data_IF_538541196210
#
_entry.id   IF_538541196210
#
_cell.length_a   1.000
_cell.length_b   1.000
_cell.length_c   1.000
_cell.angle_alpha   90.00
_cell.angle_beta   90.00
_cell.angle_gamma   90.00
#
_symmetry.space_group_name_H-M   'P 1'
#
loop_
_entity.id
_entity.type
_entity.pdbx_description
1 polymer ?
#
# COMPACT_ATOMS: atom_id res chain seq x y z
N UNK A 1 2.50 -0.39 -23.55
CA UNK A 1 3.40 -1.01 -22.75
C UNK A 1 2.90 -1.40 -21.38
N UNK A 2 3.93 -2.24 -20.95
CA UNK A 2 3.12 -2.75 -19.49
C UNK A 2 2.95 -1.70 -18.47
N UNK A 3 1.90 -2.36 -17.75
CA UNK A 3 1.11 -1.09 -16.72
C UNK A 3 1.92 -1.35 -15.60
N UNK A 4 2.18 -0.62 -14.76
CA UNK A 4 3.24 -0.64 -13.38
C UNK A 4 2.49 -1.68 -12.51
N UNK A 5 2.50 -2.37 -12.13
CA UNK A 5 1.80 -2.91 -10.63
C UNK A 5 1.80 -2.29 -9.49
N UNK A 6 0.67 -1.99 -9.01
CA UNK A 6 1.13 -1.16 -7.95
C UNK A 6 0.23 -2.19 -6.36
N UNK A 7 0.97 -2.36 -5.50
CA UNK A 7 0.28 -3.02 -4.74
C UNK A 7 -0.08 -2.08 -3.09
N UNK A 8 -1.50 -1.95 -3.33
CA UNK A 8 -1.67 -0.71 -2.17
C UNK A 8 -2.16 -1.55 -0.96
N UNK A 9 -1.75 -1.14 0.39
CA UNK A 9 -2.31 -1.09 1.28
C UNK A 9 -3.84 -0.37 1.63
N UNK A 10 -4.65 -0.81 2.58
CA UNK A 10 -5.99 -0.44 3.37
C UNK A 10 -6.11 1.03 3.14
N UNK A 11 -4.17 1.66 3.82
CA UNK A 11 -4.49 2.98 3.96
C UNK A 11 -4.07 3.73 3.06
N UNK A 12 -3.46 3.70 1.92
CA UNK A 12 -3.33 4.08 0.58
C UNK A 12 -4.77 4.33 0.13
N UNK A 13 -5.36 3.31 -0.10
CA UNK A 13 -7.02 3.03 -0.95
C UNK A 13 -7.54 4.07 -0.28
N UNK A 14 -7.84 3.97 1.48
CA UNK A 14 -8.81 4.76 2.03
C UNK A 14 -8.23 6.25 1.79
N UNK A 15 -7.41 6.55 1.30
CA UNK A 15 -7.06 8.23 1.19
C UNK A 15 -6.85 8.81 0.11
N UNK A 16 -6.43 7.19 -1.50
CA UNK A 16 -6.90 7.83 -2.73
C UNK A 16 -8.56 8.39 -2.65
N UNK A 17 -9.55 7.56 -2.15
CA UNK A 17 -10.82 7.78 -1.89
C UNK A 17 -10.90 8.97 -1.66
N UNK A 18 -10.16 9.43 -0.02
CA UNK A 18 -10.32 11.05 0.97
C UNK A 18 -10.23 12.00 -0.52
N UNK A 19 -9.09 11.91 -1.12
CA UNK A 19 -8.44 12.91 -1.74
C UNK A 19 -8.89 12.94 -3.45
N UNK A 20 -9.82 12.08 -3.82
CA UNK A 20 -9.98 12.11 -5.28
C UNK A 20 -9.42 11.42 -6.15
N UNK A 21 -7.97 11.06 -5.34
CA UNK A 21 -6.55 10.78 -6.34
C UNK A 21 -7.40 8.71 -6.97
N UNK A 22 -8.53 7.88 -6.29
CA UNK A 22 -8.48 7.10 -7.12
C UNK A 22 -8.78 6.75 -8.30
N UNK A 23 -9.51 7.65 -8.87
CA UNK A 23 -9.58 7.18 -10.83
C UNK A 23 -8.50 7.04 -11.68
N UNK A 24 -7.88 8.24 -11.11
CA UNK A 24 -6.82 8.63 -11.73
C UNK A 24 -5.65 7.51 -11.56
N UNK A 25 -5.24 7.50 -10.60
CA UNK A 25 -4.32 6.02 -10.07
C UNK A 25 -4.74 4.95 -10.70
N UNK A 26 -5.54 4.62 -10.35
CA UNK A 26 -6.50 3.15 -11.09
C UNK A 26 -6.67 3.36 -12.59
N UNK A 27 -6.90 4.53 -12.97
CA UNK A 27 -6.69 4.30 -14.79
C UNK A 27 -5.18 4.04 -15.49
N UNK A 28 -4.44 4.71 -14.33
CA UNK A 28 -2.98 5.29 -14.77
C UNK A 28 -2.21 3.65 -14.77
N UNK A 29 -2.25 3.08 -13.48
CA UNK A 29 -1.45 1.79 -13.01
C UNK A 29 -2.62 0.71 -13.02
N UNK A 30 -2.15 -0.57 -12.78
CA UNK A 30 -2.42 -1.60 -12.73
C UNK A 30 -2.73 -1.70 -11.16
N UNK A 31 -3.30 -1.09 -10.51
CA UNK A 31 -3.96 -1.21 -9.26
C UNK A 31 -4.13 -2.84 -8.74
N UNK A 32 -3.49 -3.29 -7.45
CA UNK A 32 -3.98 -4.49 -7.02
C UNK A 32 -3.86 -4.79 -5.22
N UNK A 33 -4.44 -5.83 -4.58
CA UNK A 33 -4.38 -5.79 -3.36
C UNK A 33 -4.71 -6.92 -2.68
N UNK A 34 -4.48 -7.22 -1.40
CA UNK A 34 -5.25 -8.74 -1.13
C UNK A 34 -6.53 -8.90 -0.47
N UNK A 35 -7.53 -9.83 -0.10
CA UNK A 35 -8.65 -9.83 -0.22
C UNK A 35 -8.41 -8.75 1.32
N UNK A 36 -8.01 -8.89 2.40
CA UNK A 36 -8.07 -8.46 3.66
C UNK A 36 -8.62 -6.95 3.55
N UNK A 37 -7.06 -6.24 2.77
CA UNK A 37 -7.25 -4.68 2.55
C UNK A 37 -8.63 -4.40 2.13
N UNK A 38 -9.28 -5.57 0.77
CA UNK A 38 -10.76 -4.83 0.37
C UNK A 38 -11.32 -4.96 1.78
N UNK A 39 -11.38 -5.65 2.88
CA UNK A 39 -12.10 -5.77 3.60
C UNK A 39 -12.30 -5.11 4.43
N UNK A 40 -10.96 -4.44 5.20
CA UNK A 40 -11.07 -3.76 5.78
C UNK A 40 -11.49 -2.23 5.19
N UNK A 41 -10.45 -2.15 4.02
CA UNK A 41 -11.41 -0.85 3.22
C UNK A 41 -12.97 -0.17 3.47
N UNK A 42 -13.99 -1.48 3.20
CA UNK A 42 -15.12 -1.82 2.86
C UNK A 42 -15.59 -1.52 4.41
N UNK A 43 -15.33 -2.30 5.11
CA UNK A 43 -15.90 -2.39 6.52
C UNK A 43 -15.32 -1.19 7.77
N UNK A 44 -14.50 -0.24 7.10
CA UNK A 44 -13.83 0.51 8.12
C UNK A 44 -14.25 1.11 9.04
N UNK A 45 -13.69 1.38 10.55
CA UNK A 45 -14.90 1.94 11.45
C UNK A 45 -15.45 2.99 11.62
N UNK A 46 -16.48 3.04 11.66
CA UNK A 46 -17.69 4.00 11.29
C UNK A 46 -17.48 4.91 12.36
N UNK A 47 -16.83 4.73 13.75
CA UNK A 47 -16.59 5.79 14.67
C UNK A 47 -15.32 6.59 14.51
N UNK A 48 -14.94 6.02 13.77
CA UNK A 48 -13.17 7.15 13.59
C UNK A 48 -13.89 7.99 12.29
N UNK A 49 -13.56 9.58 13.14
CA UNK A 49 -13.90 11.10 12.37
C UNK A 49 -13.08 10.84 11.18
N UNK A 50 -12.32 9.99 10.75
CA UNK A 50 -11.77 9.88 9.29
C UNK A 50 -12.47 8.50 8.69
N UNK A 51 -13.52 8.05 8.89
CA UNK A 51 -13.76 7.33 8.40
C UNK A 51 -14.12 7.87 6.85
N UNK A 52 -14.45 6.98 5.44
CA UNK A 52 -14.86 7.47 4.34
C UNK A 52 -15.34 6.03 3.96
N UNK A 53 -16.53 6.46 3.17
CA UNK A 53 -17.52 5.33 3.36
C UNK A 53 -16.99 4.95 1.83
N UNK A 54 -16.61 3.89 1.34
CA UNK A 54 -16.21 3.50 -0.15
C UNK A 54 -17.48 2.56 -0.35
N UNK A 55 -17.57 2.78 -1.74
CA UNK A 55 -18.52 1.59 -2.55
C UNK A 55 -18.25 0.54 -2.80
N UNK A 56 -18.66 -0.62 -2.28
CA UNK A 56 -17.90 -1.97 -3.14
C UNK A 56 -17.19 -1.87 -4.61
N UNK A 57 -18.36 -0.88 -5.17
CA UNK A 57 -18.73 -1.03 -6.99
C UNK A 57 -17.37 -0.27 -7.42
N UNK A 58 -17.05 0.74 -6.85
CA UNK A 58 -15.81 1.81 -7.08
C UNK A 58 -14.55 1.62 -6.66
N UNK A 59 -14.53 0.75 -5.20
CA UNK A 59 -13.52 0.13 -5.24
C UNK A 59 -12.95 -1.06 -6.16
N UNK A 60 -13.93 -2.15 -6.93
CA UNK A 60 -13.83 -2.78 -7.69
C UNK A 60 -13.62 -2.38 -8.40
N UNK A 61 -13.92 -1.39 -9.53
CA UNK A 61 -13.95 -1.05 -10.60
C UNK A 61 -12.53 0.00 -11.27
N UNK A 62 -11.66 0.28 -9.54
CA UNK A 62 -10.41 0.92 -10.15
C UNK A 62 -9.37 -0.64 -9.53
N UNK A 63 -9.35 -1.72 -8.99
CA UNK A 63 -8.73 -2.73 -8.80
C UNK A 63 -8.07 -3.66 -10.17
N UNK A 64 -6.98 -3.65 -10.64
CA UNK A 64 -7.13 -4.83 -11.50
C UNK A 64 -6.99 -6.38 -10.93
N UNK A 65 -6.89 -6.51 -9.79
CA UNK A 65 -6.70 -7.27 -8.95
C UNK A 65 -6.95 -7.55 -7.33
N UNK A 66 -7.62 -8.40 -7.01
CA UNK A 66 -8.05 -8.49 -5.32
C UNK A 66 -7.20 -9.98 -5.24
N UNK A 67 -6.68 -10.38 -4.33
CA UNK A 67 -5.95 -11.85 -3.94
C UNK A 67 -5.99 -12.41 -2.66
N UNK A 68 -6.15 -13.34 -2.71
CA UNK A 68 -6.38 -14.20 -1.24
C UNK A 68 -5.32 -14.88 -1.08
N UNK A 69 -5.26 -14.45 0.38
CA UNK A 69 -3.99 -15.00 1.50
C UNK A 69 -4.40 -16.45 2.57
N UNK A 70 -3.89 -17.61 2.00
CA UNK A 70 -3.77 -18.45 2.77
C UNK A 70 -3.40 -18.71 4.09
N UNK A 71 -3.20 -19.48 4.85
CA UNK A 71 -3.38 -19.28 6.36
C UNK A 71 -1.26 -19.66 5.84
N UNK A 72 -0.76 -20.90 5.20
CA UNK A 72 0.27 -20.98 4.83
C UNK A 72 1.78 -20.50 4.61
N UNK A 73 0.92 -19.13 3.44
CA UNK A 73 1.51 -18.07 3.09
C UNK A 73 1.96 -17.15 4.47
N UNK A 74 1.16 -16.94 5.35
CA UNK A 74 0.66 -15.94 6.25
C UNK A 74 1.71 -16.71 7.46
N UNK A 75 1.71 -18.01 7.77
CA UNK A 75 2.86 -18.88 8.97
C UNK A 75 4.35 -18.80 8.04
N UNK A 76 4.43 -18.97 7.00
CA UNK A 76 5.22 -18.47 6.07
C UNK A 76 6.01 -17.32 6.02
N UNK A 77 5.84 -16.23 6.26
CA UNK A 77 5.76 -14.85 6.06
C UNK A 77 6.31 -15.08 7.77
N UNK A 78 6.15 -14.84 8.87
CA UNK A 78 6.08 -14.84 10.34
C UNK A 78 7.17 -15.85 10.72
N UNK A 79 6.71 -17.08 10.10
CA UNK A 79 8.48 -18.03 10.68
C UNK A 79 9.79 -17.38 9.91
N UNK A 80 9.09 -17.07 8.32
CA UNK A 80 10.94 -16.43 7.74
C UNK A 80 11.51 -14.98 8.28
N UNK A 81 10.30 -14.31 8.90
CA UNK A 81 10.22 -12.92 9.10
C UNK A 81 9.93 -12.55 10.17
N UNK A 82 10.10 -12.92 11.56
CA UNK A 82 9.26 -12.42 13.16
C UNK A 82 9.41 -11.30 13.42
N UNK A 83 9.87 -10.28 12.31
CA UNK A 83 9.12 -9.03 12.47
C UNK A 83 7.45 -8.44 11.91
N UNK A 84 7.59 -9.67 11.33
CA UNK A 84 6.22 -9.34 10.54
C UNK A 84 5.24 -9.54 11.45
N UNK A 85 5.56 -10.36 12.85
CA UNK A 85 4.45 -10.46 13.76
C UNK A 85 3.02 -9.61 14.02
N UNK A 86 3.52 -8.19 13.86
CA UNK A 86 3.50 -7.30 14.80
C UNK A 86 2.56 -6.23 13.71
N UNK A 87 3.03 -6.53 12.32
CA UNK A 87 1.90 -5.82 11.09
C UNK A 87 0.28 -6.03 11.56
N UNK A 88 -0.20 -5.09 11.49
CA UNK A 88 -1.78 -5.33 10.73
C UNK A 88 -2.22 -6.43 9.58
N UNK A 89 -3.48 -6.83 9.82
CA UNK A 89 -4.04 -7.88 9.44
C UNK A 89 -3.63 -7.65 7.53
N UNK A 90 -4.14 -6.45 7.25
CA UNK A 90 -4.24 -6.04 5.69
C UNK A 90 -2.37 -5.90 5.20
N UNK A 91 -1.46 -5.53 5.89
CA UNK A 91 -0.34 -5.19 5.83
C UNK A 91 0.29 -6.56 5.85
N UNK A 92 0.18 -7.58 6.74
CA UNK A 92 0.76 -8.74 6.77
C UNK A 92 0.15 -9.75 5.41
N UNK A 93 -0.92 -9.59 5.46
CA UNK A 93 -1.85 -10.41 3.96
C UNK A 93 -1.10 -9.95 2.65
N UNK A 94 -0.58 -8.65 2.60
CA UNK A 94 -0.28 -7.96 1.77
C UNK A 94 1.49 -8.46 1.33
N UNK A 95 2.01 -8.14 2.14
CA UNK A 95 3.68 -9.26 2.44
C UNK A 95 3.82 -10.35 2.19
N UNK A 96 2.97 -11.12 2.66
CA UNK A 96 2.62 -12.67 2.56
C UNK A 96 2.53 -13.20 1.42
N UNK A 97 1.27 -12.05 0.63
CA UNK A 97 1.24 -12.63 -0.64
C UNK A 97 2.59 -12.28 -1.91
N UNK A 98 2.75 -10.85 -1.56
CA UNK A 98 4.11 -10.71 -2.32
C UNK A 98 5.26 -11.43 -2.53
N UNK A 99 5.49 -12.00 -0.90
CA UNK A 99 6.70 -13.11 -0.93
C UNK A 99 6.18 -14.25 -1.24
N UNK A 100 5.43 -14.90 -1.52
CA UNK A 100 4.78 -16.51 -1.70
C UNK A 100 4.66 -16.38 -3.62
N UNK A 101 4.41 -15.15 -3.96
CA UNK A 101 4.23 -15.35 -5.14
C UNK A 101 5.79 -14.57 -6.41
N UNK A 102 6.75 -14.55 -5.30
CA UNK A 102 8.36 -14.04 -5.52
C UNK A 102 8.37 -12.72 -6.37
N UNK A 103 7.41 -11.71 -6.61
CA UNK A 103 6.99 -10.89 -6.96
C UNK A 103 7.80 -9.54 -6.75
N UNK A 104 8.78 -9.57 -5.80
CA UNK A 104 9.48 -8.40 -5.51
C UNK A 104 10.80 -9.04 -5.32
N UNK A 105 12.28 -8.46 -5.19
CA UNK A 105 11.53 -7.45 -5.99
C UNK A 105 12.21 -7.03 -7.35
N UNK A 106 11.10 -6.57 -7.42
CA UNK A 106 10.74 -6.54 -9.26
C UNK A 106 10.56 -4.76 -9.73
N UNK A 107 11.33 -4.76 -10.97
CA UNK A 107 11.47 -3.58 -11.67
C UNK A 107 9.99 -2.83 -11.90
N UNK A 108 9.38 -3.90 -12.16
CA UNK A 108 7.52 -3.44 -12.64
C UNK A 108 6.52 -3.10 -11.68
N UNK A 109 6.75 -3.83 -10.38
CA UNK A 109 6.22 -3.81 -9.26
C UNK A 109 6.58 -3.33 -8.07
N UNK A 110 5.19 -2.17 -7.60
CA UNK A 110 5.57 -1.30 -6.82
C UNK A 110 5.18 -1.49 -5.41
N UNK A 111 4.61 -1.29 -4.23
CA UNK A 111 4.52 -1.27 -2.81
C UNK A 111 3.96 0.14 -2.87
N UNK A 112 2.63 0.22 -2.28
CA UNK A 112 2.37 1.67 -1.45
C UNK A 112 1.95 1.37 -0.37
N UNK A 113 2.46 1.83 0.93
CA UNK A 113 2.32 2.33 1.88
C UNK A 113 2.62 3.35 2.92
N UNK A 114 1.86 3.98 3.86
CA UNK A 114 1.72 4.88 4.96
C UNK A 114 2.65 4.52 6.16
N UNK A 115 2.42 3.10 6.28
CA UNK A 115 2.66 2.68 7.59
C UNK A 115 4.17 2.29 7.79
N UNK A 116 4.87 2.80 9.11
CA UNK A 116 6.08 2.90 9.26
C UNK A 116 6.83 1.32 9.56
N UNK A 117 6.01 0.63 10.09
CA UNK A 117 6.32 -0.98 10.91
C UNK A 117 5.90 -1.75 8.95
N UNK A 118 5.41 -1.28 8.04
CA UNK A 118 4.75 -2.59 6.84
C UNK A 118 6.26 -1.41 6.15
N UNK A 119 7.04 -0.10 6.27
CA UNK A 119 8.13 -0.10 6.01
C UNK A 119 9.71 -0.65 6.48
N UNK A 120 9.55 -0.79 7.98
CA UNK A 120 10.91 -1.40 8.17
C UNK A 120 10.40 -2.97 7.55
N UNK A 121 9.33 -3.59 7.55
CA UNK A 121 9.11 -5.24 7.60
C UNK A 121 9.09 -5.22 6.19
N UNK A 122 9.34 -4.23 5.19
CA UNK A 122 9.46 -4.14 3.64
C UNK A 122 10.96 -4.14 3.50
N UNK A 123 11.84 -3.25 4.27
CA UNK A 123 13.53 -3.33 4.73
C UNK A 123 13.98 -4.68 5.27
N UNK A 124 13.55 -5.47 5.85
CA UNK A 124 13.57 -6.13 6.66
C UNK A 124 13.82 -7.73 5.26
N UNK A 125 12.59 -7.33 4.48
CA UNK A 125 12.61 -8.18 2.76
C UNK A 125 13.52 -7.46 2.05
N UNK A 126 14.09 -6.19 2.34
CA UNK A 126 15.12 -6.13 1.27
C UNK A 126 13.89 -5.54 -0.31
N UNK A 127 13.20 -5.14 0.19
CA UNK A 127 11.90 -4.59 -0.81
C UNK A 127 12.08 -2.99 -0.47
N UNK A 128 12.54 -2.30 0.37
CA UNK A 128 12.31 -0.86 0.97
C UNK A 128 12.17 -0.09 -0.58
N UNK A 129 13.32 -0.33 -1.56
CA UNK A 129 13.68 0.32 -2.90
C UNK A 129 11.95 0.38 -3.81
N UNK A 130 11.10 -1.07 -3.67
CA UNK A 130 10.15 -0.87 -4.46
C UNK A 130 8.90 -0.04 -3.56
N UNK A 131 9.13 0.19 -2.33
CA UNK A 131 7.96 0.75 -2.10
C UNK A 131 8.12 2.57 -2.03
N UNK A 132 6.66 3.05 -2.98
CA UNK A 132 6.18 4.14 -3.96
C UNK A 132 5.44 5.28 -2.63
N UNK A 133 5.49 6.52 -2.48
CA UNK A 133 4.51 7.15 -2.24
C UNK A 133 2.61 7.28 -3.01
N UNK A 134 2.04 7.41 -2.44
CA UNK A 134 0.22 8.53 -3.00
C UNK A 134 0.31 8.91 -4.13
N UNK A 135 1.27 10.05 -3.30
CA UNK A 135 1.98 11.36 -4.02
C UNK A 135 2.33 11.09 -5.55
N UNK A 136 3.49 10.21 -5.20
CA UNK A 136 4.30 9.96 -6.62
C UNK A 136 3.28 9.23 -7.53
N UNK A 137 2.75 8.53 -7.20
CA UNK A 137 1.96 7.48 -8.04
C UNK A 137 0.48 8.54 -7.96
N UNK A 138 -0.02 9.66 -8.12
CA UNK A 138 -0.88 10.55 -8.04
C UNK A 138 -0.46 11.42 -8.90
N UNK A 139 0.78 12.05 -9.21
CA UNK A 139 1.30 13.23 -9.65
C UNK A 139 1.84 12.48 -11.67
N UNK A 140 2.31 11.61 -11.20
CA UNK A 140 2.57 10.21 -12.51
C UNK A 140 1.01 9.98 -13.23
N UNK A 141 0.15 10.01 -12.48
CA UNK A 141 -1.52 9.62 -13.08
C UNK A 141 -1.87 11.41 -13.93
N UNK A 142 -1.48 12.12 -13.27
CA UNK A 142 -1.66 13.33 -13.93
C UNK A 142 -3.15 14.32 -12.98
N UNK A 143 -2.41 13.83 -11.39
CA UNK A 143 -3.53 14.39 -10.45
C UNK A 143 -3.45 15.63 -10.30
N UNK A 144 -3.93 17.06 -10.27
CA UNK A 144 -4.28 17.91 -9.91
C UNK A 144 -3.65 18.65 -9.14
N UNK A 145 -3.02 19.59 -8.60
CA UNK A 145 -1.96 20.11 -7.52
C UNK A 145 -3.16 20.32 -6.16
N UNK A 146 -4.11 20.61 -6.49
CA UNK A 146 -4.78 21.30 -5.38
C UNK A 146 -5.77 19.46 -4.14
N UNK A 147 -5.61 18.21 -5.55
CA UNK A 147 -5.77 17.09 -4.24
C UNK A 147 -4.09 16.60 -3.78
N UNK A 148 -3.29 17.10 -4.66
CA UNK A 148 -2.18 16.57 -3.99
C UNK A 148 -1.65 17.36 -2.89
N UNK A 149 -1.99 18.34 -2.69
CA UNK A 149 -1.97 19.45 -1.72
C UNK A 149 -2.71 18.86 -0.29
N UNK A 150 -4.05 18.37 -0.93
CA UNK A 150 -4.71 17.70 0.60
C UNK A 150 -4.28 16.55 0.89
N UNK A 151 -3.51 15.78 0.41
CA UNK A 151 -3.24 14.55 0.81
C UNK A 151 -2.34 14.64 2.01
N UNK A 152 -2.64 13.41 3.56
CA UNK A 152 -1.89 13.75 4.48
C UNK A 152 -0.33 13.68 4.28
N UNK A 153 0.37 13.78 5.41
CA UNK A 153 1.62 14.31 5.32
C UNK A 153 2.69 12.19 5.22
N UNK A 154 1.96 11.49 5.45
CA UNK A 154 2.32 10.11 5.67
C UNK A 154 2.32 9.28 4.14
N UNK A 155 1.42 10.42 3.17
CA UNK A 155 1.19 9.97 1.79
C UNK A 155 1.96 10.49 1.07
N UNK A 156 2.89 11.50 1.20
CA UNK A 156 3.86 12.71 0.57
C UNK A 156 4.91 11.97 0.17
N UNK A 157 5.18 12.31 -0.64
CA UNK A 157 7.04 11.65 -0.95
C UNK A 157 8.45 12.26 -0.29
N UNK A 158 8.74 13.19 0.26
CA UNK A 158 8.88 13.30 1.48
C UNK A 158 8.77 13.39 2.51
N UNK A 159 7.71 12.93 2.70
CA UNK A 159 7.91 12.00 3.95
C UNK A 159 8.48 10.22 3.81
N UNK A 160 7.66 10.08 2.90
CA UNK A 160 8.58 8.44 2.55
C UNK A 160 9.99 8.36 2.50
N UNK A 161 10.30 9.59 1.57
CA UNK A 161 11.80 9.44 1.42
C UNK A 161 12.93 9.52 2.80
N UNK A 162 12.34 10.63 3.80
CA UNK A 162 12.94 10.93 5.05
C UNK A 162 12.24 9.58 6.07
N UNK A 163 11.66 9.12 5.74
CA UNK A 163 11.44 7.57 6.84
C UNK A 163 12.18 6.31 5.86
N UNK A 164 12.57 6.27 4.66
CA UNK A 164 13.53 5.15 3.82
C UNK A 164 14.85 5.52 4.26
N UNK A 165 15.07 6.95 4.39
CA UNK A 165 16.23 7.55 5.24
C UNK A 165 16.88 6.93 6.37
N UNK A 166 15.85 7.16 7.13
CA UNK A 166 15.86 6.49 8.84
C UNK A 166 16.19 5.49 9.15
N UNK A 167 15.30 4.36 8.08
CA UNK A 167 15.67 3.17 7.97
C UNK A 167 17.13 2.41 7.50
N UNK A 168 17.30 2.92 7.16
CA UNK A 168 18.26 2.62 6.66
C UNK A 168 19.69 3.07 7.22
N UNK A 169 19.13 4.08 8.10
CA UNK A 169 20.61 4.63 9.02
C UNK A 169 20.72 3.60 10.11
N UNK A 170 19.59 2.68 10.22
CA UNK A 170 19.25 2.48 11.42
C UNK A 170 18.29 2.84 12.52
N UNK A 171 17.82 4.10 12.48
CA UNK A 171 17.22 4.96 13.28
C UNK A 171 15.76 4.25 13.09
N UNK A 172 15.11 3.38 13.91
CA UNK A 172 13.87 3.28 14.13
C UNK A 172 12.86 4.45 14.09
N UNK A 173 11.88 4.65 13.25
CA UNK A 173 11.24 6.17 13.88
C UNK A 173 10.04 5.77 14.19
#
# INVERSE_FOLDING_TARGET
MPTTRVFADTNVILEAFRTGCWTAISSHFSIETVEKCVEETLTGNPNDPRHISVLPADLNAGLAGQHPVTRKELASLVLSHHSCSTLDDGEKHLLAWLLANKLLPSAIVVVTTADKAALIATHALGWLDCAVSLEDLARKAGVGRTNLDALALQYREDWLSGIKTKIRMGIIP
#
